data_IF_865192563256
#
_entry.id   IF_865192563256
#
_cell.length_a   1.000
_cell.length_b   1.000
_cell.length_c   1.000
_cell.angle_alpha   90.00
_cell.angle_beta   90.00
_cell.angle_gamma   90.00
#
_symmetry.space_group_name_H-M   'P 1'
#
loop_
_entity.id
_entity.type
_entity.pdbx_description
1 polymer ?
#
# COMPACT_ATOMS: atom_id res chain seq x y z
N UNK A 1 -16.92 -0.50 11.78
CA UNK A 1 -16.17 -1.38 12.99
C UNK A 1 -17.15 -1.66 14.18
N UNK A 2 -16.89 -0.39 14.54
CA UNK A 2 -17.75 0.62 15.78
C UNK A 2 -18.94 -0.02 16.17
N UNK A 3 -19.94 -0.04 15.34
CA UNK A 3 -20.89 -0.79 15.17
C UNK A 3 -21.19 -2.12 15.56
N UNK A 4 -20.26 -3.00 15.10
CA UNK A 4 -19.83 -3.96 15.81
C UNK A 4 -19.46 -4.78 17.07
N UNK A 5 -18.50 -3.40 17.49
CA UNK A 5 -17.93 -3.42 18.90
C UNK A 5 -19.66 -3.23 19.55
N UNK A 6 -20.42 -2.15 19.24
CA UNK A 6 -21.41 -1.89 20.75
C UNK A 6 -22.25 -2.34 19.92
N UNK A 7 -22.76 -3.47 18.79
CA UNK A 7 -23.86 -4.63 18.60
C UNK A 7 -25.02 -3.48 18.44
N UNK A 8 -24.70 -2.83 17.33
CA UNK A 8 -25.62 -1.71 16.64
C UNK A 8 -26.38 -2.14 15.80
N UNK A 9 -27.42 -2.03 15.05
CA UNK A 9 -27.98 -2.29 14.28
C UNK A 9 -27.01 -1.40 13.11
N UNK A 10 -27.16 -1.87 11.49
CA UNK A 10 -26.68 -1.94 10.35
C UNK A 10 -27.75 -2.13 9.51
N UNK A 11 -27.61 -0.78 8.72
CA UNK A 11 -28.51 -0.38 7.05
C UNK A 11 -27.93 -0.90 6.12
N UNK A 12 -28.58 -2.06 5.39
CA UNK A 12 -28.34 -2.49 4.19
C UNK A 12 -29.04 -1.21 3.13
N UNK A 13 -28.09 -0.29 2.43
CA UNK A 13 -28.89 0.59 1.94
C UNK A 13 -28.50 0.83 0.30
N UNK A 14 -28.78 1.27 -0.40
CA UNK A 14 -28.26 1.62 -1.86
C UNK A 14 -28.96 2.46 -2.30
N UNK A 15 -28.05 3.85 -3.35
CA UNK A 15 -29.07 4.89 -4.23
C UNK A 15 -30.41 4.41 -4.55
N UNK A 16 -31.38 5.39 -4.40
CA UNK A 16 -32.79 4.71 -4.91
C UNK A 16 -32.27 4.81 -6.43
N UNK A 17 -32.35 3.87 -6.95
CA UNK A 17 -32.53 3.70 -8.54
C UNK A 17 -33.86 4.48 -9.33
N UNK A 18 -34.49 4.72 -8.46
CA UNK A 18 -35.92 5.64 -9.40
C UNK A 18 -35.45 7.09 -9.27
N UNK A 19 -34.62 7.57 -8.42
CA UNK A 19 -34.54 8.80 -8.61
C UNK A 19 -33.94 9.22 -9.63
N UNK A 20 -34.30 10.67 -10.59
CA UNK A 20 -34.74 10.97 -11.73
C UNK A 20 -33.14 11.39 -12.49
N UNK A 21 -32.18 11.57 -11.44
CA UNK A 21 -30.99 12.17 -11.37
C UNK A 21 -29.74 10.65 -11.89
N UNK A 22 -30.20 9.61 -10.91
CA UNK A 22 -29.44 8.37 -10.78
C UNK A 22 -28.45 8.45 -11.96
N UNK A 23 -29.20 7.84 -12.94
CA UNK A 23 -28.16 7.21 -14.04
C UNK A 23 -26.87 8.49 -14.62
N UNK A 24 -27.33 9.76 -14.09
CA UNK A 24 -26.46 10.50 -14.55
C UNK A 24 -25.29 10.96 -13.72
N UNK A 25 -25.86 10.80 -12.41
CA UNK A 25 -24.92 11.59 -11.03
C UNK A 25 -24.38 10.22 -10.52
N UNK A 26 -24.55 9.09 -10.74
CA UNK A 26 -24.15 7.88 -9.66
C UNK A 26 -22.56 7.46 -10.21
N UNK A 27 -21.78 8.13 -9.35
CA UNK A 27 -20.35 7.56 -9.25
C UNK A 27 -19.70 7.00 -8.62
N UNK A 28 -20.61 5.67 -7.92
CA UNK A 28 -19.57 4.32 -7.81
C UNK A 28 -19.71 4.61 -5.94
N UNK A 29 -20.04 6.19 -5.42
CA UNK A 29 -19.28 6.57 -4.01
C UNK A 29 -20.70 6.57 -3.41
N UNK A 30 -21.33 5.64 -2.21
CA UNK A 30 -22.60 5.69 -1.65
C UNK A 30 -22.42 6.73 -0.55
N UNK A 31 -21.29 7.37 0.19
CA UNK A 31 -20.57 8.14 1.43
C UNK A 31 -21.57 9.62 0.25
N UNK A 32 -20.46 10.02 -0.67
CA UNK A 32 -20.84 10.90 -1.58
C UNK A 32 -22.14 11.31 -2.31
N UNK A 33 -23.12 10.10 -2.69
CA UNK A 33 -24.71 10.52 -2.79
C UNK A 33 -25.25 10.65 -1.99
N UNK A 34 -25.03 9.57 -0.43
CA UNK A 34 -25.88 9.91 0.66
C UNK A 34 -25.64 11.34 1.32
N UNK A 35 -24.62 11.50 1.70
CA UNK A 35 -24.44 12.41 3.03
C UNK A 35 -23.71 13.76 2.09
N UNK A 36 -23.21 13.56 1.08
CA UNK A 36 -22.58 15.08 0.58
C UNK A 36 -23.60 15.46 -0.52
N UNK A 37 -24.45 14.77 -1.17
CA UNK A 37 -25.65 15.45 -1.97
C UNK A 37 -26.82 15.43 -1.32
N UNK A 38 -26.83 15.25 -0.40
CA UNK A 38 -28.37 14.26 0.04
C UNK A 38 -29.25 14.17 -0.45
N UNK A 39 -28.81 12.62 -1.73
CA UNK A 39 -29.53 12.54 -2.47
C UNK A 39 -30.35 11.21 -2.22
N UNK A 40 -31.31 10.15 -2.77
CA UNK A 40 -32.07 9.56 -1.42
C UNK A 40 -31.34 8.05 -1.82
N UNK A 41 -31.72 7.25 -0.83
CA UNK A 41 -31.19 5.77 -0.61
C UNK A 41 -32.58 5.34 -0.24
N UNK A 42 -32.14 4.06 -0.96
CA UNK A 42 -32.97 2.50 -0.65
C UNK A 42 -32.72 1.99 0.63
N UNK A 43 -33.48 2.01 1.56
CA UNK A 43 -33.18 1.24 2.96
C UNK A 43 -34.15 -0.47 2.50
N UNK A 44 -33.18 -1.57 2.37
CA UNK A 44 -33.67 -3.44 2.04
C UNK A 44 -33.64 -3.53 3.04
N UNK A 45 -33.18 -3.49 4.29
CA UNK A 45 -32.94 -4.38 5.79
C UNK A 45 -31.77 -3.43 6.70
N UNK A 46 -32.29 -3.86 8.10
CA UNK A 46 -31.52 -3.79 8.86
C UNK A 46 -31.45 -4.77 9.62
N UNK A 47 -30.05 -4.81 9.65
CA UNK A 47 -29.69 -6.68 10.91
C UNK A 47 -28.28 -6.01 11.88
N UNK A 48 -28.46 -6.63 12.96
CA UNK A 48 -26.91 -6.39 13.38
C UNK A 48 -25.80 -6.72 12.99
N UNK A 49 -24.63 -5.97 13.56
CA UNK A 49 -23.55 -5.63 12.76
C UNK A 49 -22.88 -6.49 13.01
N UNK A 50 -23.17 -7.55 14.38
CA UNK A 50 -22.11 -8.17 14.81
C UNK A 50 -22.82 -10.18 14.20
N UNK A 51 -23.79 -9.85 13.64
CA UNK A 51 -24.35 -11.02 12.13
C UNK A 51 -23.77 -10.90 11.11
N UNK A 52 -23.80 -9.20 10.86
CA UNK A 52 -22.93 -9.44 9.44
C UNK A 52 -21.81 -9.97 9.28
N UNK A 53 -20.81 -9.31 10.76
CA UNK A 53 -19.79 -9.62 10.84
C UNK A 53 -19.05 -11.47 10.89
N UNK A 54 -20.04 -11.43 11.72
CA UNK A 54 -19.89 -13.32 11.95
C UNK A 54 -20.21 -13.88 10.40
N UNK A 55 -21.52 -13.38 9.50
CA UNK A 55 -21.57 -13.97 8.23
C UNK A 55 -19.96 -14.18 7.48
N UNK A 56 -19.17 -12.45 7.29
CA UNK A 56 -17.89 -12.82 6.87
C UNK A 56 -17.44 -13.73 7.36
N UNK A 57 -16.74 -13.62 8.90
CA UNK A 57 -15.71 -14.74 9.19
C UNK A 57 -16.40 -16.09 8.99
N UNK A 58 -17.73 -16.43 9.24
CA UNK A 58 -17.85 -17.77 8.36
C UNK A 58 -17.72 -18.13 7.14
N UNK A 59 -17.82 -17.23 6.30
CA UNK A 59 -17.53 -16.96 5.00
C UNK A 59 -16.08 -17.49 4.78
N UNK A 60 -15.26 -16.83 5.50
CA UNK A 60 -13.71 -16.47 5.31
C UNK A 60 -13.40 -17.24 6.00
N UNK A 61 -13.63 -18.41 6.80
CA UNK A 61 -13.37 -19.51 7.36
C UNK A 61 -14.06 -20.94 6.08
N UNK A 62 -15.31 -20.85 5.67
CA UNK A 62 -15.08 -21.75 4.62
C UNK A 62 -14.53 -21.78 3.62
N UNK A 63 -14.11 -20.80 2.81
CA UNK A 63 -13.60 -20.34 1.79
C UNK A 63 -12.28 -19.88 1.35
N UNK A 64 -11.66 -19.29 2.19
CA UNK A 64 -10.35 -18.54 2.79
C UNK A 64 -10.92 -16.91 2.51
N UNK A 65 -12.22 -16.69 2.21
CA UNK A 65 -12.90 -15.24 1.27
C UNK A 65 -14.13 -14.85 2.38
N UNK A 66 -14.65 -13.46 2.19
CA UNK A 66 -13.58 -12.51 1.73
C UNK A 66 -12.10 -12.25 2.63
N UNK A 67 -11.21 -11.11 1.97
CA UNK A 67 -10.36 -10.79 2.64
C UNK A 67 -11.07 -9.66 2.59
N UNK A 68 -10.38 -8.89 4.32
CA UNK A 68 -10.86 -7.63 5.07
C UNK A 68 -10.13 -6.87 4.64
N UNK A 69 -10.57 -5.76 4.02
CA UNK A 69 -9.95 -4.44 3.90
C UNK A 69 -10.50 -3.34 4.87
N UNK A 70 -9.75 -2.11 5.82
CA UNK A 70 -10.53 -1.13 6.85
C UNK A 70 -10.00 -0.23 5.34
N UNK A 71 -11.22 0.31 4.63
CA UNK A 71 -10.64 1.10 3.70
C UNK A 71 -10.81 2.65 4.37
N UNK A 72 -11.05 2.92 5.38
CA UNK A 72 -11.26 4.71 5.73
C UNK A 72 -9.71 4.44 6.90
N UNK A 73 -8.85 3.50 7.13
CA UNK A 73 -7.69 3.78 7.80
C UNK A 73 -6.81 4.10 6.35
N UNK A 74 -6.68 2.84 5.80
CA UNK A 74 -6.20 2.49 4.12
C UNK A 74 -6.43 4.43 3.63
N UNK A 75 -6.67 5.05 3.39
CA UNK A 75 -7.33 6.12 3.12
C UNK A 75 -6.04 7.30 3.92
N UNK A 76 -6.37 7.27 5.32
CA UNK A 76 -5.90 7.95 6.15
C UNK A 76 -4.65 7.81 6.59
N UNK A 77 -3.77 6.04 6.24
CA UNK A 77 -2.13 6.09 5.95
C UNK A 77 -1.80 6.30 5.05
N UNK A 78 -2.57 6.08 3.74
CA UNK A 78 -1.83 6.36 2.39
C UNK A 78 -1.17 7.76 2.62
N UNK A 79 0.00 7.71 1.80
CA UNK A 79 0.66 9.08 1.26
C UNK A 79 0.12 9.05 0.40
N UNK A 80 -0.69 8.99 -0.63
CA UNK A 80 -1.22 9.99 -1.80
C UNK A 80 -2.53 9.89 -1.51
N UNK A 81 -2.87 9.86 -0.12
CA UNK A 81 -4.35 10.68 0.11
C UNK A 81 -4.90 11.84 -0.37
N UNK A 82 -4.14 12.53 -0.42
CA UNK A 82 -4.33 13.98 -0.87
C UNK A 82 -4.54 14.28 -2.21
N UNK A 83 -4.17 13.42 -2.81
CA UNK A 83 -4.10 13.25 -4.70
C UNK A 83 -5.08 12.06 -5.49
N UNK A 84 -5.24 11.21 -4.42
CA UNK A 84 -6.06 10.58 -5.15
C UNK A 84 -6.99 9.66 -3.62
N UNK A 85 -8.05 9.70 -3.97
CA UNK A 85 -8.87 8.87 -2.89
C UNK A 85 -9.03 7.41 -3.50
N UNK A 86 -8.74 6.44 -2.38
CA UNK A 86 -8.35 4.96 -2.23
C UNK A 86 -9.89 4.02 -2.32
N UNK A 87 -10.44 3.45 -3.65
CA UNK A 87 -11.84 2.69 -3.60
C UNK A 87 -11.91 1.54 -3.74
N UNK A 88 -10.30 1.34 -3.64
CA UNK A 88 -10.32 -0.49 -3.33
C UNK A 88 -8.96 -0.84 -3.45
N UNK A 89 -8.41 -1.98 -3.51
CA UNK A 89 -7.13 -2.80 -3.57
C UNK A 89 -7.12 -3.37 -4.91
N UNK A 90 -5.86 -4.24 -5.22
CA UNK A 90 -5.57 -4.91 -6.51
C UNK A 90 -5.60 -6.16 -5.84
N UNK A 91 -5.98 -6.98 -6.89
CA UNK A 91 -6.07 -8.54 -6.43
C UNK A 91 -5.62 -9.43 -5.12
N UNK A 92 -4.16 -9.10 -5.02
CA UNK A 92 -3.62 -9.30 -3.93
C UNK A 92 -3.99 -8.88 -2.57
N UNK A 93 -4.54 -7.61 -2.10
CA UNK A 93 -4.41 -6.56 -1.14
C UNK A 93 -3.38 -5.75 -0.66
N UNK A 94 -2.56 -5.87 -1.16
CA UNK A 94 -0.97 -5.05 -0.87
C UNK A 94 -1.29 -3.96 -0.96
N UNK A 95 -2.12 -3.47 -2.49
CA UNK A 95 -1.63 -2.14 -2.74
C UNK A 95 -3.03 -1.49 -3.07
N UNK A 96 -3.65 -0.39 -2.08
CA UNK A 96 -4.79 0.61 -2.01
C UNK A 96 -4.81 1.22 -3.46
N UNK A 97 -5.49 1.25 -4.29
CA UNK A 97 -5.58 2.22 -5.66
C UNK A 97 -6.84 2.76 -5.54
N UNK A 98 -6.82 4.51 -6.40
CA UNK A 98 -7.87 4.93 -6.61
C UNK A 98 -8.02 4.95 -8.11
N UNK A 99 -9.02 5.23 -8.57
CA UNK A 99 -9.37 4.81 -10.00
C UNK A 99 -8.43 5.29 -11.10
N UNK A 100 -8.58 3.88 -11.86
CA UNK A 100 -7.12 4.01 -12.84
C UNK A 100 -5.72 3.39 -12.12
N UNK A 101 -5.69 3.57 -11.21
CA UNK A 101 -4.48 3.02 -10.29
C UNK A 101 -4.09 1.70 -10.83
N UNK A 102 -2.63 1.65 -10.73
CA UNK A 102 -1.89 0.15 -11.20
C UNK A 102 -0.86 0.25 -10.64
N UNK A 103 -0.33 -1.34 -10.05
CA UNK A 103 -0.05 -2.27 -9.26
C UNK A 103 2.19 -1.55 -10.11
N UNK A 104 2.80 -1.12 -9.94
CA UNK A 104 4.37 -1.87 -10.10
C UNK A 104 5.44 -2.21 -9.15
N UNK A 105 5.86 -3.47 -9.15
CA UNK A 105 6.43 -4.13 -8.09
C UNK A 105 7.28 -4.66 -8.32
N UNK A 106 8.40 -4.82 -7.49
CA UNK A 106 9.59 -5.44 -7.48
C UNK A 106 9.52 -5.92 -6.05
N UNK A 107 10.56 -7.05 -5.94
CA UNK A 107 10.97 -7.39 -4.72
C UNK A 107 12.40 -8.23 -4.44
N UNK A 108 12.88 -7.75 -3.38
CA UNK A 108 14.52 -8.59 -2.70
C UNK A 108 14.65 -9.62 -2.54
N UNK A 109 15.52 -10.67 -2.71
CA UNK A 109 15.63 -11.54 -2.06
C UNK A 109 16.48 -11.48 -0.99
N UNK A 110 15.95 -11.30 0.29
CA UNK A 110 16.82 -10.98 1.11
C UNK A 110 18.11 -12.15 1.82
N UNK A 111 18.13 -13.25 1.45
CA UNK A 111 18.80 -14.17 1.74
C UNK A 111 20.11 -13.82 1.45
N UNK A 112 20.90 -13.57 0.39
CA UNK A 112 21.96 -13.34 -0.31
C UNK A 112 22.94 -12.08 0.61
N UNK A 113 22.00 -11.04 1.26
CA UNK A 113 22.45 -9.98 1.92
C UNK A 113 23.13 -10.54 2.96
N UNK A 114 22.96 -11.58 3.55
CA UNK A 114 23.52 -12.80 4.61
C UNK A 114 25.01 -12.98 4.07
N UNK A 115 26.35 -12.84 5.11
CA UNK A 115 27.57 -12.72 4.83
C UNK A 115 27.71 -14.20 5.75
N UNK A 116 29.03 -14.82 6.00
CA UNK A 116 29.66 -15.88 6.50
C UNK A 116 29.86 -15.72 8.06
N UNK A 117 29.75 -14.46 8.32
CA UNK A 117 29.47 -14.27 9.75
C UNK A 117 28.59 -14.33 10.19
N UNK A 118 27.00 -14.38 9.85
CA UNK A 118 25.78 -14.46 9.80
C UNK A 118 25.30 -13.01 10.02
N UNK A 119 26.11 -12.17 9.63
CA UNK A 119 25.71 -10.49 9.52
C UNK A 119 24.88 -9.96 7.88
N UNK A 120 24.20 -9.09 8.09
CA UNK A 120 24.26 -8.25 6.84
C UNK A 120 24.42 -7.69 6.32
N UNK A 121 25.29 -7.58 4.74
CA UNK A 121 25.74 -6.69 4.40
C UNK A 121 24.39 -5.78 3.85
N UNK A 122 24.93 -4.71 4.94
CA UNK A 122 24.44 -3.39 4.44
C UNK A 122 24.19 -2.79 3.43
N UNK A 123 25.95 -2.58 2.83
CA UNK A 123 26.82 -2.32 1.65
C UNK A 123 25.77 -2.47 0.39
N UNK A 124 25.93 -3.91 0.38
CA UNK A 124 25.19 -3.99 -0.97
C UNK A 124 23.70 -4.33 -1.18
N UNK A 125 23.02 -4.36 -0.03
CA UNK A 125 21.77 -4.14 0.08
C UNK A 125 21.02 -2.88 -0.02
N UNK A 126 21.93 -1.42 0.11
CA UNK A 126 21.27 -0.21 -0.08
C UNK A 126 21.83 -0.23 -1.56
N UNK A 127 22.59 -0.49 -2.08
CA UNK A 127 23.04 -0.59 -3.78
C UNK A 127 21.67 -1.46 -4.44
N UNK A 128 21.66 -2.48 -3.99
CA UNK A 128 20.22 -3.21 -4.39
C UNK A 128 18.83 -2.17 -4.40
N UNK A 129 18.91 -1.97 -3.30
CA UNK A 129 17.32 -0.69 -3.06
C UNK A 129 17.43 0.13 -3.92
N UNK A 130 18.64 0.88 -3.93
CA UNK A 130 18.67 2.22 -4.89
C UNK A 130 18.22 1.22 -6.30
N UNK A 131 19.00 0.39 -6.49
CA UNK A 131 18.69 0.09 -8.02
C UNK A 131 17.49 -0.56 -8.29
N UNK A 132 16.38 -0.86 -7.36
CA UNK A 132 15.62 -0.91 -7.62
C UNK A 132 14.30 -0.37 -7.88
N UNK A 133 14.48 0.57 -7.02
CA UNK A 133 13.78 2.01 -7.03
C UNK A 133 14.11 2.54 -8.43
N UNK A 134 14.99 2.98 -8.66
CA UNK A 134 15.23 3.22 -9.91
C UNK A 134 14.61 2.49 -11.25
N UNK A 135 15.54 1.37 -11.13
CA UNK A 135 14.48 0.54 -12.19
C UNK A 135 13.03 0.64 -11.96
N UNK A 136 12.24 0.20 -11.35
CA UNK A 136 11.11 0.30 -10.65
C UNK A 136 10.42 1.90 -11.20
N UNK A 137 10.87 3.04 -11.01
CA UNK A 137 10.61 4.52 -11.98
C UNK A 137 10.68 4.39 -13.18
N UNK A 138 12.19 3.78 -13.85
CA UNK A 138 12.30 3.68 -14.88
C UNK A 138 10.92 2.53 -15.92
N UNK A 139 10.62 1.76 -15.38
CA UNK A 139 9.02 0.63 -15.87
C UNK A 139 8.08 1.56 -15.83
N UNK A 140 7.83 2.48 -15.22
CA UNK A 140 6.92 3.62 -15.32
C UNK A 140 6.78 4.43 -17.31
N UNK A 141 7.81 4.70 -17.39
CA UNK A 141 8.27 5.17 -18.51
C UNK A 141 8.07 4.28 -19.38
N UNK A 142 8.59 3.34 -19.04
CA UNK A 142 8.62 2.09 -20.42
C UNK A 142 7.41 1.41 -20.79
N UNK A 143 6.50 1.29 -19.70
CA UNK A 143 5.64 0.70 -19.55
C UNK A 143 4.29 0.71 -20.59
N UNK A 144 3.69 -0.39 -21.34
CA UNK A 144 2.95 -0.35 -22.58
C UNK A 144 1.26 -0.42 -21.97
N UNK A 145 0.84 0.90 -21.51
CA UNK A 145 -0.26 0.92 -21.29
C UNK A 145 -1.58 1.02 -21.95
N UNK A 146 -2.49 0.64 -21.12
CA UNK A 146 -3.90 0.11 -22.26
C UNK A 146 -4.92 1.14 -21.97
N UNK A 147 -4.94 2.22 -21.70
CA UNK A 147 -5.81 3.33 -21.67
C UNK A 147 -4.65 4.17 -21.35
N UNK A 148 -5.25 5.38 -21.70
CA UNK A 148 -4.69 6.49 -21.53
C UNK A 148 -5.04 7.21 -20.19
N UNK A 149 -6.13 6.78 -19.22
CA UNK A 149 -6.62 7.26 -18.25
C UNK A 149 -5.33 6.48 -17.36
N UNK A 150 -5.69 5.70 -17.35
CA UNK A 150 -4.16 4.51 -16.58
C UNK A 150 -2.78 5.21 -16.66
N UNK A 151 -2.18 5.44 -17.61
CA UNK A 151 -1.30 6.17 -17.93
C UNK A 151 -0.89 7.56 -17.29
N UNK A 152 -2.22 8.45 -17.40
CA UNK A 152 -2.46 9.84 -16.80
C UNK A 152 -2.04 9.69 -15.50
N UNK A 153 -2.71 8.49 -14.55
CA UNK A 153 -2.52 8.53 -13.33
C UNK A 153 -1.34 7.92 -12.85
N UNK A 154 -0.80 7.07 -13.74
CA UNK A 154 0.58 6.60 -13.25
C UNK A 154 1.59 7.36 -13.16
N UNK A 155 1.33 7.95 -14.36
CA UNK A 155 2.85 9.24 -14.46
C UNK A 155 2.95 10.56 -13.68
N UNK A 156 1.30 10.29 -13.39
CA UNK A 156 1.00 11.71 -12.08
C UNK A 156 1.41 11.44 -10.85
N UNK A 157 1.33 10.08 -10.26
CA UNK A 157 1.38 9.35 -9.27
C UNK A 157 2.77 9.02 -8.82
N UNK A 158 3.21 8.58 -9.30
CA UNK A 158 4.95 7.42 -10.02
C UNK A 158 4.88 6.24 -9.30
N UNK A 159 3.76 5.55 -8.98
CA UNK A 159 3.46 4.41 -7.75
C UNK A 159 4.27 3.29 -8.38
N UNK A 160 4.99 2.94 -7.45
CA UNK A 160 5.75 1.70 -6.90
C UNK A 160 5.28 1.33 -5.77
N UNK A 161 5.75 -0.20 -5.79
CA UNK A 161 5.97 -1.11 -4.95
C UNK A 161 7.01 -1.99 -4.82
N UNK A 162 8.21 -1.92 -4.02
CA UNK A 162 9.25 -2.56 -3.44
C UNK A 162 8.99 -3.11 -2.43
N UNK A 163 8.91 -4.84 -2.45
CA UNK A 163 8.57 -5.46 -1.43
C UNK A 163 9.56 -6.53 -1.15
N UNK A 164 9.77 -7.40 -0.68
CA UNK A 164 11.18 -8.67 -0.32
C UNK A 164 10.64 -9.57 0.03
N UNK A 165 11.21 -10.83 -0.16
CA UNK A 165 10.90 -12.04 -0.07
C UNK A 165 12.12 -12.92 1.23
N UNK A 166 12.17 -14.03 1.26
CA UNK A 166 13.71 -14.59 2.18
C UNK A 166 12.93 -13.96 3.46
N UNK A 167 12.38 -13.61 4.27
CA UNK A 167 12.02 -13.29 5.42
C UNK A 167 12.87 -14.49 6.59
N UNK A 168 11.74 -15.35 6.05
CA UNK A 168 12.05 -16.48 7.19
C UNK A 168 13.16 -17.05 6.85
N UNK A 169 13.62 -17.32 5.88
CA UNK A 169 14.97 -17.75 5.53
C UNK A 169 16.17 -16.76 5.99
N UNK A 170 15.77 -16.27 6.36
CA UNK A 170 16.93 -15.10 7.23
C UNK A 170 17.21 -15.04 8.40
N UNK A 171 15.75 -15.26 9.07
CA UNK A 171 15.51 -15.35 10.90
C UNK A 171 16.08 -17.01 10.70
N UNK A 172 16.02 -17.76 9.79
CA UNK A 172 16.55 -19.45 10.07
C UNK A 172 17.62 -19.51 10.37
N UNK A 173 18.60 -18.48 9.41
CA UNK A 173 20.11 -18.56 9.27
C UNK A 173 20.57 -17.76 10.36
N UNK A 174 19.95 -16.75 10.79
CA UNK A 174 20.26 -16.15 12.43
C UNK A 174 19.96 -16.76 13.45
N UNK A 175 19.20 -17.48 13.57
CA UNK A 175 18.64 -18.77 14.61
C UNK A 175 18.20 -17.72 15.32
N UNK A 176 16.96 -16.68 14.63
CA UNK A 176 16.05 -15.97 15.17
C UNK A 176 15.17 -16.92 15.35
N UNK A 177 14.08 -16.77 16.22
CA UNK A 177 12.90 -17.15 16.34
C UNK A 177 11.66 -16.35 16.40
N UNK A 178 11.27 -16.78 14.86
CA UNK A 178 9.69 -15.73 14.99
C UNK A 178 8.59 -15.39 15.74
N UNK A 179 8.72 -14.02 15.84
CA UNK A 179 7.91 -13.16 16.95
C UNK A 179 8.45 -13.14 18.48
N UNK A 180 10.16 -13.54 18.91
CA UNK A 180 10.54 -12.78 19.51
C UNK A 180 11.12 -11.95 19.31
N UNK A 181 11.21 -11.56 21.06
CA UNK A 181 11.97 -10.01 20.97
C UNK A 181 13.08 -9.42 19.97
N UNK A 182 13.92 -10.60 20.24
CA UNK A 182 15.19 -10.05 19.04
C UNK A 182 14.61 -10.46 17.67
N UNK A 183 13.94 -11.23 17.31
CA UNK A 183 13.05 -11.13 15.54
C UNK A 183 12.71 -9.60 15.46
N UNK A 184 11.79 -9.36 16.27
CA UNK A 184 11.06 -7.89 16.12
C UNK A 184 11.97 -6.81 16.25
N UNK A 185 13.18 -6.94 16.93
CA UNK A 185 14.18 -5.53 17.23
C UNK A 185 14.89 -5.81 15.93
N UNK A 186 15.19 -6.85 15.40
CA UNK A 186 15.93 -7.64 13.90
C UNK A 186 14.88 -6.83 12.82
N UNK A 187 13.86 -7.25 12.75
CA UNK A 187 13.31 -6.85 11.54
C UNK A 187 12.60 -5.00 11.53
N UNK A 188 12.17 -4.75 12.62
CA UNK A 188 12.47 -3.18 12.69
C UNK A 188 13.28 -2.58 12.27
N UNK A 189 14.90 -2.89 12.21
CA UNK A 189 15.89 -2.61 12.20
C UNK A 189 16.08 -2.50 10.47
N UNK A 190 15.96 -4.11 9.74
CA UNK A 190 15.95 -3.91 8.18
C UNK A 190 15.03 -3.20 7.55
N UNK A 191 13.34 -3.54 8.50
CA UNK A 191 12.94 -2.41 7.45
C UNK A 191 12.61 -1.11 7.36
N UNK A 192 13.37 -0.52 8.83
CA UNK A 192 13.78 0.81 8.96
C UNK A 192 15.18 1.47 8.05
N UNK A 193 15.94 0.25 7.74
CA UNK A 193 16.55 0.72 6.96
C UNK A 193 16.40 0.53 5.28
N UNK A 194 15.60 -0.48 5.15
CA UNK A 194 14.75 0.11 3.43
C UNK A 194 14.14 0.81 3.27
N UNK A 195 12.89 0.92 4.21
CA UNK A 195 12.87 2.29 4.44
C UNK A 195 13.28 3.72 3.61
N UNK A 196 14.14 3.63 4.65
CA UNK A 196 15.19 5.05 4.51
C UNK A 196 16.17 4.70 3.47
N UNK A 197 16.71 4.02 3.30
CA UNK A 197 17.63 4.02 1.80
C UNK A 197 16.32 3.86 0.06
N UNK A 198 15.52 3.84 0.25
CA UNK A 198 14.08 3.35 -0.54
C UNK A 198 13.64 5.68 -0.91
N UNK A 199 13.53 5.64 0.13
CA UNK A 199 12.70 7.54 0.07
C UNK A 199 14.24 8.07 -0.05
N UNK A 200 15.31 8.07 0.22
CA UNK A 200 16.62 8.43 -0.39
C UNK A 200 16.23 8.18 -1.56
N UNK A 201 16.87 7.37 -2.41
CA UNK A 201 16.87 7.25 -3.51
C UNK A 201 15.61 7.84 -4.60
N UNK A 202 14.35 7.70 -3.82
CA UNK A 202 13.38 8.34 -5.14
C UNK A 202 13.74 10.10 -4.56
N UNK A 203 14.21 10.35 -3.90
CA UNK A 203 14.37 12.19 -3.35
C UNK A 203 15.80 12.13 -4.62
N UNK A 204 16.52 11.25 -4.25
CA UNK A 204 17.80 11.25 -5.50
C UNK A 204 17.59 11.10 -7.17
N UNK A 205 16.09 10.57 -6.94
CA UNK A 205 15.85 10.90 -9.03
C UNK A 205 14.84 11.85 -8.87
N UNK A 206 14.18 12.28 -8.10
CA UNK A 206 13.78 13.83 -8.01
C UNK A 206 14.53 14.90 -8.35
N UNK A 207 15.74 14.94 -7.81
CA UNK A 207 17.23 15.91 -8.24
C UNK A 207 17.49 15.98 -9.62
N UNK A 208 17.35 14.54 -10.39
CA UNK A 208 17.54 14.30 -11.86
C UNK A 208 16.54 14.30 -12.39
N UNK A 209 15.61 14.10 -12.39
CA UNK A 209 14.42 14.13 -13.20
C UNK A 209 12.82 14.76 -12.98
N UNK A 210 13.29 15.75 -11.44
CA UNK A 210 11.93 16.10 -10.93
C UNK A 210 11.16 15.15 -9.95
N UNK A 211 9.98 15.98 -9.30
CA UNK A 211 9.14 14.94 -8.79
C UNK A 211 8.18 14.82 -9.23
N UNK A 212 7.37 13.46 -8.89
CA UNK A 212 5.70 13.10 -9.38
C UNK A 212 4.80 14.32 -9.91
N UNK A 213 4.35 14.73 -10.79
CA UNK A 213 3.51 15.63 -11.16
C UNK A 213 2.41 16.02 -10.02
N UNK A 214 1.99 14.82 -9.11
CA UNK A 214 1.04 15.17 -8.17
C UNK A 214 1.62 15.71 -6.74
N UNK A 215 2.82 15.42 -6.73
CA UNK A 215 3.94 15.83 -5.29
C UNK A 215 3.04 17.48 -4.82
N UNK A 216 2.50 17.28 -3.97
CA UNK A 216 2.31 18.59 -2.86
C UNK A 216 2.71 18.43 -1.61
N UNK A 217 3.91 19.38 -1.21
CA UNK A 217 4.94 19.42 -0.19
C UNK A 217 3.24 19.22 1.12
N UNK A 218 2.70 20.26 1.39
CA UNK A 218 1.78 20.43 2.27
C UNK A 218 0.82 18.98 2.53
N UNK A 219 0.54 18.67 1.55
CA UNK A 219 -0.77 17.54 1.48
C UNK A 219 0.50 15.94 1.84
N UNK A 220 1.78 16.10 1.54
CA UNK A 220 2.65 14.57 1.36
C UNK A 220 3.25 14.67 3.02
N UNK A 221 3.84 15.84 3.46
CA UNK A 221 4.54 15.65 4.48
C UNK A 221 4.31 14.96 6.01
N UNK A 222 2.48 15.87 5.93
CA UNK A 222 2.02 15.48 7.07
C UNK A 222 1.38 14.35 6.99
N UNK A 223 1.58 13.39 6.42
CA UNK A 223 1.09 12.20 6.10
C UNK A 223 1.22 11.69 7.45
N UNK A 224 0.55 10.35 7.81
CA UNK A 224 0.65 10.18 9.48
C UNK A 224 1.82 8.77 9.01
N UNK A 225 2.45 7.89 7.50
CA UNK A 225 3.66 7.44 7.32
C UNK A 225 4.95 8.41 7.17
N UNK A 226 5.07 9.53 6.60
CA UNK A 226 5.96 10.80 6.08
C UNK A 226 6.15 11.10 7.38
N UNK A 227 5.80 11.10 8.32
CA UNK A 227 5.55 11.97 9.92
C UNK A 227 6.79 11.10 10.12
N UNK A 228 6.63 9.77 10.63
CA UNK A 228 7.17 8.89 11.06
C UNK A 228 9.04 8.61 10.35
N UNK A 229 8.85 9.14 9.11
CA UNK A 229 10.24 9.16 8.63
C UNK A 229 11.40 10.28 9.58
N UNK A 230 12.66 9.88 9.45
CA UNK A 230 13.57 10.49 9.80
C UNK A 230 13.81 12.32 9.41
N UNK A 231 13.87 13.21 10.36
CA UNK A 231 13.96 14.09 10.19
C UNK A 231 14.69 14.51 8.82
N UNK A 232 16.18 14.00 8.78
CA UNK A 232 16.84 14.23 7.71
C UNK A 232 16.46 13.90 6.30
N UNK A 233 15.03 12.86 6.05
CA UNK A 233 14.66 12.54 5.48
C UNK A 233 13.47 13.32 5.05
N UNK A 234 12.49 13.92 5.76
CA UNK A 234 11.65 15.13 5.40
C UNK A 234 12.33 16.52 4.80
N UNK A 235 13.41 16.70 5.81
CA UNK A 235 14.25 17.59 5.04
C UNK A 235 14.55 17.79 3.91
N UNK A 236 15.06 16.59 3.47
CA UNK A 236 15.39 16.22 2.39
C UNK A 236 13.71 16.75 0.71
N UNK A 237 12.96 15.92 1.69
CA UNK A 237 11.94 16.02 0.71
C UNK A 237 10.79 17.65 0.84
N UNK A 238 10.99 18.11 1.79
CA UNK A 238 10.92 19.90 1.94
C UNK A 238 11.68 20.05 0.65
N UNK A 239 13.21 20.04 0.86
CA UNK A 239 14.27 20.29 0.24
C UNK A 239 14.15 20.47 -1.88
N UNK A 240 14.04 18.97 -1.95
CA UNK A 240 14.02 18.45 -3.52
C UNK A 240 12.63 17.62 -4.19
N UNK A 241 11.75 17.44 -3.14
CA UNK A 241 10.98 17.33 -3.31
C UNK A 241 11.16 15.26 -3.52
N UNK A 242 10.08 14.59 -3.98
CA UNK A 242 10.26 13.12 -4.18
C UNK A 242 9.21 12.71 -5.57
N UNK A 243 9.82 11.75 -6.27
CA UNK A 243 10.00 11.06 -7.36
C UNK A 243 8.89 10.14 -7.60
N UNK A 244 8.19 9.51 -6.39
CA UNK A 244 7.67 8.59 -6.29
C UNK A 244 6.78 8.45 -4.91
N UNK A 245 5.29 8.88 -5.16
CA UNK A 245 4.60 9.24 -3.88
C UNK A 245 3.96 7.80 -3.13
N UNK A 246 4.18 6.63 -3.65
CA UNK A 246 4.32 5.27 -2.81
C UNK A 246 5.23 4.49 -3.38
N UNK A 247 5.94 3.91 -2.29
CA UNK A 247 7.03 3.55 -2.37
C UNK A 247 7.31 1.80 -2.24
N UNK A 248 6.78 1.63 -0.95
CA UNK A 248 7.21 0.13 -0.60
C UNK A 248 5.42 -0.41 -0.61
N UNK A 249 5.85 -1.76 -0.47
CA UNK A 249 4.62 -2.68 -0.95
C UNK A 249 5.11 -4.16 -0.69
N UNK A 250 4.45 -4.95 0.27
CA UNK A 250 4.88 -6.39 0.57
C UNK A 250 3.69 -6.92 -0.06
N UNK A 251 3.67 -7.44 -1.52
CA UNK A 251 3.05 -8.41 -2.68
C UNK A 251 3.72 -9.90 -1.76
N UNK A 252 2.97 -10.81 -2.21
CA UNK A 252 2.95 -12.12 -2.65
C UNK A 252 3.78 -12.69 -3.22
N UNK A 253 4.74 -13.13 -3.46
CA UNK A 253 5.77 -13.42 -3.92
C UNK A 253 5.84 -14.79 -4.73
N UNK A 254 4.50 -15.52 -5.19
CA UNK A 254 5.09 -16.79 -5.65
C UNK A 254 6.36 -17.19 -6.45
N UNK A 255 6.96 -16.18 -6.99
CA UNK A 255 8.34 -16.42 -8.40
C UNK A 255 9.35 -16.77 -6.89
N UNK A 256 9.09 -16.62 -5.46
CA UNK A 256 10.33 -16.88 -4.72
C UNK A 256 10.25 -18.48 -4.96
N UNK A 257 10.01 -19.33 -5.47
CA UNK A 257 10.22 -20.54 -5.32
C UNK A 257 11.54 -20.94 -6.32
N UNK A 258 11.45 -19.95 -7.78
CA UNK A 258 12.52 -19.90 -8.92
C UNK A 258 13.79 -19.10 -7.57
N UNK A 259 13.74 -19.05 -6.52
CA UNK A 259 15.06 -18.32 -6.00
C UNK A 259 15.46 -19.44 -4.81
N UNK A 260 14.34 -20.35 -5.12
CA UNK A 260 14.41 -21.32 -3.36
C UNK A 260 14.54 -20.65 -1.95
N UNK A 261 13.81 -19.37 -1.84
CA UNK A 261 13.49 -18.75 -0.72
C UNK A 261 11.76 -18.58 -0.64
N UNK A 262 12.10 -18.23 0.91
CA UNK A 262 10.52 -18.30 1.29
C UNK A 262 9.69 -16.84 0.66
N UNK A 263 8.75 -17.05 0.11
CA UNK A 263 7.25 -15.80 -0.08
C UNK A 263 7.58 -14.72 1.12
N UNK A 264 6.92 -13.56 0.71
CA UNK A 264 7.06 -12.77 1.77
C UNK A 264 5.84 -12.72 2.82
N UNK A 265 6.85 -11.93 3.95
CA UNK A 265 5.14 -12.59 5.08
C UNK A 265 4.98 -10.76 5.36
N UNK A 266 3.69 -11.11 5.10
CA UNK A 266 2.52 -9.70 5.65
C UNK A 266 2.92 -9.69 7.28
N UNK A 267 4.25 -9.14 7.77
CA UNK A 267 3.35 -8.56 8.88
C UNK A 267 2.71 -7.38 9.35
#
# INVERSE_FOLDING_TARGET
ITAVKEDKDWSLVFPDITFKEYDSKWDGDLYKWWFERDYPVKLYKKIKARKLWRLIAESAHQSGEPGVVFIDKYQRESNTANCEKIIGVNPCGEQGLGEWGVCNLGSINLVPFINKDLEINWSELEITIKTAVRFLDNVIDLDNYINDQIKEKQLSIRRIGLGTMGLADVLIILGLKYGSKESLSFISELYSFIRDVAYKASIDISCEKGSAVSFNLEGYINRPFIEKLPDAIKDRIRFRGIRNLSILTQAPTSFSIYHNSSSTFRT
#
